data_IF_524863843167
#
_entry.id   IF_524863843167
#
_cell.length_a   1.000
_cell.length_b   1.000
_cell.length_c   1.000
_cell.angle_alpha   90.00
_cell.angle_beta   90.00
_cell.angle_gamma   90.00
#
_symmetry.space_group_name_H-M   'P 1'
#
loop_
_entity.id
_entity.type
_entity.pdbx_description
1 polymer ?
#
# COMPACT_ATOMS: atom_id res chain seq x y z
N UNK A 1 28.69 -9.19 -19.78
CA UNK A 1 28.30 -8.74 -18.20
C UNK A 1 27.85 -7.14 -18.31
N UNK A 2 26.97 -6.83 -18.71
CA UNK A 2 25.30 -7.38 -18.09
C UNK A 2 24.25 -7.23 -18.85
N UNK A 3 23.87 -7.99 -19.20
CA UNK A 3 22.50 -8.15 -20.29
C UNK A 3 21.38 -8.61 -19.21
N UNK A 4 21.09 -8.15 -18.15
CA UNK A 4 20.07 -8.72 -17.03
C UNK A 4 19.20 -7.90 -16.86
N UNK A 5 18.91 -6.60 -16.96
CA UNK A 5 18.12 -5.57 -16.34
C UNK A 5 16.90 -5.29 -16.87
N UNK A 6 17.08 -5.40 -18.26
CA UNK A 6 15.61 -4.85 -18.55
C UNK A 6 14.50 -5.57 -19.48
N UNK A 7 14.68 -7.30 -18.91
CA UNK A 7 13.53 -7.42 -19.12
C UNK A 7 12.56 -7.70 -18.94
N UNK A 8 11.78 -6.79 -17.86
CA UNK A 8 10.30 -7.46 -16.85
C UNK A 8 9.64 -6.29 -17.15
N UNK A 9 9.99 -5.22 -17.81
CA UNK A 9 8.40 -4.29 -18.66
C UNK A 9 7.36 -5.14 -19.53
N UNK A 10 7.81 -6.55 -19.81
CA UNK A 10 6.72 -6.65 -20.92
C UNK A 10 6.63 -8.36 -20.83
N UNK A 11 6.29 -8.44 -19.42
CA UNK A 11 5.96 -9.52 -18.78
C UNK A 11 4.29 -8.98 -18.06
N UNK A 12 4.04 -8.02 -17.72
CA UNK A 12 3.26 -7.33 -17.29
C UNK A 12 1.78 -7.01 -18.38
N UNK A 13 0.87 -7.87 -18.96
CA UNK A 13 -0.09 -7.43 -19.80
C UNK A 13 -0.68 -6.06 -19.55
N UNK A 14 -0.02 -5.10 -20.82
CA UNK A 14 -0.87 -3.69 -20.50
C UNK A 14 -0.81 -2.98 -19.69
N UNK A 15 -0.14 -1.73 -19.99
CA UNK A 15 -0.23 -0.30 -19.40
C UNK A 15 -1.53 -0.05 -19.27
N UNK A 16 -2.86 -0.37 -19.38
CA UNK A 16 -4.30 -0.34 -19.34
C UNK A 16 -4.65 -1.16 -18.74
N UNK A 17 -3.93 -2.37 -17.93
CA UNK A 17 -4.36 -2.81 -16.86
C UNK A 17 -3.56 -2.44 -15.41
N UNK A 18 -2.76 -2.74 -15.40
CA UNK A 18 -2.07 -1.63 -14.23
C UNK A 18 -3.03 -0.44 -13.72
N UNK A 19 -3.34 0.09 -15.07
CA UNK A 19 -4.29 1.76 -14.87
C UNK A 19 -5.35 1.79 -14.45
N UNK A 20 -6.36 0.41 -14.74
CA UNK A 20 -8.01 -0.16 -13.86
C UNK A 20 -7.35 -0.07 -12.96
N UNK A 21 -6.81 -0.96 -12.03
CA UNK A 21 -6.32 -1.46 -10.86
C UNK A 21 -6.24 0.12 -10.03
N UNK A 22 -5.09 1.01 -10.40
CA UNK A 22 -5.05 2.06 -9.59
C UNK A 22 -6.05 3.02 -9.57
N UNK A 23 -6.56 3.77 -11.03
CA UNK A 23 -7.85 3.89 -10.82
C UNK A 23 -8.91 3.83 -9.76
N UNK A 24 -9.52 2.16 -9.88
CA UNK A 24 -10.15 1.70 -8.93
C UNK A 24 -9.68 2.20 -7.17
N UNK A 25 -8.31 2.37 -6.85
CA UNK A 25 -7.50 2.22 -5.59
C UNK A 25 -7.53 3.98 -5.50
N UNK A 26 -7.36 4.88 -6.60
CA UNK A 26 -7.97 6.05 -6.54
C UNK A 26 -9.51 6.84 -5.80
N UNK A 27 -10.26 5.75 -6.76
CA UNK A 27 -11.74 6.31 -6.28
C UNK A 27 -11.88 5.54 -5.05
N UNK A 28 -11.69 4.56 -4.50
CA UNK A 28 -11.76 4.29 -3.14
C UNK A 28 -11.36 5.20 -2.13
N UNK A 29 -10.16 4.88 -2.34
CA UNK A 29 -9.39 5.93 -1.13
C UNK A 29 -10.01 7.68 -1.21
N UNK A 30 -10.55 7.86 -2.52
CA UNK A 30 -11.60 9.41 -2.34
C UNK A 30 -13.08 9.04 -1.49
N UNK A 31 -13.87 7.90 -1.72
CA UNK A 31 -14.89 7.34 -1.36
C UNK A 31 -14.93 7.32 0.12
N UNK A 32 -13.71 6.68 0.84
CA UNK A 32 -13.18 6.24 2.05
C UNK A 32 -13.31 8.17 2.78
N UNK A 33 -12.50 8.32 1.78
CA UNK A 33 -12.09 9.70 2.73
C UNK A 33 -11.60 9.84 4.40
N UNK A 34 -10.53 8.66 3.95
CA UNK A 34 -9.96 8.60 5.24
C UNK A 34 -9.00 10.07 5.87
N UNK A 35 -8.53 10.32 7.42
CA UNK A 35 -7.83 11.33 7.67
C UNK A 35 -6.62 11.30 6.94
N UNK A 36 -5.56 9.93 7.27
CA UNK A 36 -4.46 9.46 6.37
C UNK A 36 -4.38 8.46 5.83
N UNK A 37 -3.55 8.01 4.80
CA UNK A 37 -3.26 7.12 4.39
C UNK A 37 -1.97 6.45 4.19
N UNK A 38 -1.76 5.16 4.68
CA UNK A 38 -0.15 4.93 4.65
C UNK A 38 0.16 3.98 3.68
N UNK A 39 1.21 4.37 2.81
CA UNK A 39 1.51 3.37 1.54
C UNK A 39 3.02 2.48 1.96
N UNK A 40 2.21 1.61 2.05
CA UNK A 40 3.02 0.23 2.55
C UNK A 40 4.21 -0.67 1.47
N UNK A 41 4.23 -0.14 0.55
CA UNK A 41 5.17 -0.40 -0.79
C UNK A 41 5.05 0.38 -1.93
N UNK A 42 6.03 0.68 -3.02
CA UNK A 42 6.59 1.23 -3.64
C UNK A 42 5.70 1.39 -4.80
N UNK A 43 5.29 2.26 -5.53
CA UNK A 43 4.80 2.82 -6.72
C UNK A 43 3.57 2.97 -7.26
N UNK A 44 2.55 3.29 -6.38
CA UNK A 44 1.60 3.63 -6.62
C UNK A 44 0.79 5.06 -5.94
N UNK A 45 1.69 5.99 -4.87
CA UNK A 45 1.41 6.76 -4.30
C UNK A 45 1.39 8.12 -5.22
N UNK A 46 2.30 8.36 -5.82
CA UNK A 46 2.66 9.32 -6.63
C UNK A 46 0.97 9.82 -8.14
N UNK A 47 0.54 7.83 -8.43
CA UNK A 47 -0.22 8.13 -8.98
C UNK A 47 -1.69 8.62 -8.30
N UNK A 48 -2.02 8.01 -7.31
CA UNK A 48 -3.03 8.01 -6.55
C UNK A 48 -3.00 9.49 -6.16
N UNK A 49 -1.99 10.01 -5.92
CA UNK A 49 -1.96 11.71 -5.65
C UNK A 49 -2.13 12.95 -6.84
N UNK A 50 -2.14 11.79 -7.90
CA UNK A 50 -2.47 12.71 -9.48
C UNK A 50 -3.80 12.46 -9.96
N UNK A 51 -4.60 11.14 -9.79
CA UNK A 51 -5.63 11.00 -9.88
C UNK A 51 -6.65 11.23 -9.05
N UNK A 52 -6.31 11.46 -7.99
CA UNK A 52 -7.54 12.01 -7.06
C UNK A 52 -7.06 13.78 -7.02
N UNK A 53 -6.64 14.23 -7.84
CA UNK A 53 -5.87 15.60 -7.75
C UNK A 53 -5.62 16.45 -6.61
N UNK A 54 -4.48 15.49 -5.88
CA UNK A 54 -4.29 15.65 -4.52
C UNK A 54 -5.13 15.97 -3.55
N UNK A 55 -6.27 15.14 -3.13
CA UNK A 55 -6.97 15.08 -2.76
C UNK A 55 -6.39 13.80 -1.90
N UNK A 56 -6.12 13.11 -2.07
CA UNK A 56 -5.08 11.87 -1.33
C UNK A 56 -4.01 11.82 -1.01
N UNK A 57 -3.23 12.33 -0.49
CA UNK A 57 -1.83 11.94 0.00
C UNK A 57 -1.34 10.92 0.81
N UNK A 58 -0.91 9.49 -0.43
CA UNK A 58 -0.46 8.69 0.49
C UNK A 58 0.98 8.72 1.17
N UNK A 59 1.23 8.42 2.73
CA UNK A 59 2.39 8.69 3.13
C UNK A 59 3.34 7.26 3.11
N UNK A 60 4.17 7.75 1.92
CA UNK A 60 5.20 6.44 1.91
C UNK A 60 6.12 6.23 2.75
N UNK A 61 5.77 5.21 3.81
CA UNK A 61 6.40 5.03 4.69
C UNK A 61 7.68 3.83 4.78
N UNK A 62 7.40 2.66 3.34
CA UNK A 62 7.66 1.23 3.50
C UNK A 62 9.47 0.89 3.91
N UNK A 63 10.14 2.56 3.39
CA UNK A 63 11.54 2.63 2.98
C UNK A 63 12.16 1.77 1.91
N UNK A 64 13.39 2.93 1.48
CA UNK A 64 13.90 2.21 0.49
C UNK A 64 15.10 0.70 0.89
N UNK A 65 15.44 0.90 2.04
CA UNK A 65 16.32 -0.01 2.75
C UNK A 65 15.61 -1.51 2.75
N UNK A 66 15.79 -2.50 2.16
CA UNK A 66 15.11 -3.77 2.07
C UNK A 66 15.23 -4.62 3.57
N UNK A 67 16.12 -4.07 4.17
CA UNK A 67 16.56 -4.98 5.66
C UNK A 67 16.36 -3.92 6.94
N UNK A 68 15.36 -2.52 6.37
CA UNK A 68 16.03 -1.50 7.81
C UNK A 68 14.42 -1.57 8.31
N UNK A 69 14.04 -2.47 9.36
CA UNK A 69 12.70 -2.87 10.17
C UNK A 69 12.65 -2.12 10.72
N UNK A 70 13.68 -1.28 11.60
CA UNK A 70 13.70 -0.53 12.86
C UNK A 70 13.12 0.97 12.05
N UNK A 71 13.52 1.54 10.74
CA UNK A 71 13.24 2.65 10.42
C UNK A 71 11.62 2.50 10.19
N UNK A 72 10.98 1.33 9.40
CA UNK A 72 9.93 1.35 9.12
C UNK A 72 8.92 1.44 10.18
N UNK A 73 9.46 0.55 11.08
CA UNK A 73 8.12 0.53 12.29
C UNK A 73 8.46 1.49 12.97
N UNK A 74 9.73 2.47 13.39
CA UNK A 74 9.24 3.86 13.53
C UNK A 74 8.38 4.78 12.93
N UNK A 75 8.07 4.43 11.70
CA UNK A 75 7.33 5.63 10.91
C UNK A 75 6.07 5.06 11.05
N UNK A 76 5.50 3.15 11.39
CA UNK A 76 4.76 2.88 11.66
C UNK A 76 3.79 3.24 12.29
N UNK A 77 4.85 3.49 13.83
CA UNK A 77 4.11 3.67 15.00
C UNK A 77 3.42 4.59 15.09
N UNK A 78 3.54 5.64 14.61
CA UNK A 78 2.45 6.95 14.91
C UNK A 78 1.23 6.91 13.77
N UNK A 79 1.18 6.10 13.03
CA UNK A 79 -0.13 5.93 12.22
C UNK A 79 -1.11 4.16 12.35
N UNK A 80 -0.28 3.84 13.22
CA UNK A 80 -1.40 2.86 14.30
C UNK A 80 -1.81 3.39 15.01
N UNK A 81 -1.25 4.62 15.69
CA UNK A 81 -2.12 5.14 16.95
C UNK A 81 -3.31 6.07 15.83
N UNK A 82 -3.14 6.63 14.97
CA UNK A 82 -3.71 7.64 14.61
C UNK A 82 -5.10 6.92 13.69
N UNK A 83 -6.39 7.29 14.76
CA UNK A 83 -7.31 6.69 14.04
C UNK A 83 -7.99 7.11 12.76
N UNK A 84 -8.59 5.81 12.12
CA UNK A 84 -9.15 6.24 10.61
C UNK A 84 -8.09 5.76 9.60
N UNK A 85 -6.60 5.63 9.94
CA UNK A 85 -5.78 5.46 8.81
C UNK A 85 -5.91 4.65 7.99
N UNK A 86 -5.64 4.33 6.99
CA UNK A 86 -5.88 3.09 5.61
C UNK A 86 -4.37 3.14 5.44
N UNK A 87 -4.11 1.89 5.69
CA UNK A 87 -2.76 0.90 5.43
C UNK A 87 -3.16 0.37 3.80
N UNK A 88 -1.78 0.42 3.18
CA UNK A 88 -2.40 0.54 1.51
C UNK A 88 -1.20 -0.44 1.11
N UNK A 89 -1.22 -2.31 0.82
CA UNK A 89 0.15 -3.23 0.14
C UNK A 89 -0.02 -3.46 -1.24
N UNK A 90 0.13 -4.15 -2.05
CA UNK A 90 0.61 -4.72 -3.06
C UNK A 90 0.40 -6.47 -2.70
N UNK A 91 -0.41 -7.29 -2.93
CA UNK A 91 -1.31 -8.63 -2.99
C UNK A 91 -0.27 -9.45 -3.29
N UNK A 92 0.52 -9.39 -4.39
CA UNK A 92 1.52 -10.06 -5.36
C UNK A 92 2.57 -9.88 -5.70
N UNK A 93 3.02 -8.98 -6.08
CA UNK A 93 3.81 -8.33 -6.61
C UNK A 93 4.84 -7.31 -6.04
N UNK A 94 4.70 -7.58 -4.69
CA UNK A 94 5.40 -5.78 -3.58
C UNK A 94 6.45 -5.63 -3.71
N UNK A 95 7.58 -4.50 -3.81
CA UNK A 95 8.55 -4.43 -4.08
C UNK A 95 9.61 -4.72 -2.99
N UNK A 96 8.86 -3.89 -1.85
CA UNK A 96 9.02 -3.75 -0.52
C UNK A 96 7.70 -4.99 0.72
N UNK A 97 8.04 -5.84 0.68
CA UNK A 97 7.16 -7.29 1.62
C UNK A 97 7.24 -6.39 2.96
N UNK A 98 6.31 -5.41 3.29
CA UNK A 98 6.33 -4.28 4.11
C UNK A 98 4.95 -5.25 5.34
N UNK A 99 4.64 -6.48 4.92
CA UNK A 99 2.90 -7.17 5.17
C UNK A 99 3.93 -7.72 6.82
N UNK A 100 4.73 -8.93 6.68
CA UNK A 100 5.23 -9.57 7.73
C UNK A 100 5.87 -8.46 9.22
N UNK A 101 6.55 -7.37 8.41
CA UNK A 101 6.88 -6.42 9.45
C UNK A 101 5.56 -5.65 10.53
N UNK A 102 4.69 -5.68 9.45
CA UNK A 102 2.99 -4.48 9.81
C UNK A 102 2.40 -5.26 10.60
N UNK A 103 2.22 -6.80 10.46
CA UNK A 103 1.68 -7.21 11.32
C UNK A 103 2.09 -7.58 12.48
N UNK A 104 3.32 -8.20 12.60
CA UNK A 104 3.99 -7.94 13.88
C UNK A 104 4.24 -7.12 14.91
N UNK A 105 4.55 -6.02 14.34
CA UNK A 105 4.27 -4.79 15.29
C UNK A 105 3.15 -4.03 15.66
N UNK A 106 2.32 -4.27 15.39
CA UNK A 106 0.54 -3.87 15.27
C UNK A 106 0.11 -5.19 16.11
N UNK A 107 0.46 -6.37 16.18
CA UNK A 107 0.08 -7.34 17.47
C UNK A 107 1.06 -7.26 18.09
N UNK A 108 2.62 -6.96 18.33
CA UNK A 108 2.82 -6.42 19.60
C UNK A 108 2.38 -5.14 20.60
N UNK A 109 1.91 -4.36 19.83
CA UNK A 109 1.06 -3.30 20.34
C UNK A 109 -0.20 -3.49 20.57
N UNK A 110 -0.64 -4.44 20.44
CA UNK A 110 -2.19 -4.79 20.57
C UNK A 110 -3.02 -4.15 19.62
N UNK A 111 -2.49 -4.17 18.54
CA UNK A 111 -4.00 -3.66 17.56
C UNK A 111 -3.93 -4.87 16.86
N UNK A 112 -5.33 -5.09 16.28
CA UNK A 112 -6.44 -6.03 15.40
C UNK A 112 -6.28 -4.97 13.74
N UNK A 113 -6.53 -5.44 12.61
CA UNK A 113 -6.92 -4.90 11.94
C UNK A 113 -7.67 -5.89 10.96
N UNK A 114 -8.21 -4.95 9.92
CA UNK A 114 -9.31 -5.72 9.05
C UNK A 114 -9.27 -4.88 7.42
N UNK A 115 -9.75 -6.25 6.38
CA UNK A 115 -9.39 -5.57 5.37
C UNK A 115 -10.76 -5.02 5.04
N UNK A 116 -10.54 -3.55 4.47
CA UNK A 116 -11.42 -2.69 4.35
C UNK A 116 -12.06 -3.14 2.74
N UNK A 117 -11.17 -3.00 2.05
CA UNK A 117 -11.37 -3.56 0.50
C UNK A 117 -10.12 -4.12 -0.57
N UNK A 118 -10.27 -5.11 -1.08
CA UNK A 118 -9.38 -5.64 -2.29
C UNK A 118 -9.83 -4.99 -3.31
N UNK A 119 -8.42 -4.42 -3.96
CA UNK A 119 -8.79 -3.85 -5.08
C UNK A 119 -8.58 -4.65 -6.47
N UNK A 120 -9.08 -5.06 -7.33
CA UNK A 120 -8.76 -5.73 -8.28
C UNK A 120 -8.66 -5.23 -9.57
N UNK A 121 -8.11 -5.75 -10.53
CA UNK A 121 -8.48 -5.39 -12.04
C UNK A 121 -9.38 -6.29 -12.54
N UNK A 122 -9.38 -5.68 -13.95
CA UNK A 122 -10.66 -5.92 -14.15
C UNK A 122 -10.91 -7.43 -14.27
N UNK A 123 -9.85 -8.31 -14.73
CA UNK A 123 -10.08 -9.89 -14.96
C UNK A 123 -10.06 -10.24 -13.26
N UNK A 124 -10.30 -9.69 -12.30
CA UNK A 124 -10.56 -10.58 -10.93
C UNK A 124 -8.94 -10.76 -10.36
N UNK A 125 -8.01 -9.93 -10.62
CA UNK A 125 -6.84 -10.67 -10.20
C UNK A 125 -6.61 -9.68 -9.21
N UNK A 126 -6.05 -9.65 -7.81
CA UNK A 126 -5.98 -8.71 -6.70
C UNK A 126 -4.65 -7.90 -6.74
N UNK A 127 -4.79 -6.54 -6.23
CA UNK A 127 -3.84 -5.54 -6.76
C UNK A 127 -3.25 -4.74 -5.69
N UNK A 128 -4.05 -4.24 -4.88
CA UNK A 128 -4.48 -3.66 -3.60
C UNK A 128 -4.84 -4.28 -2.69
N UNK A 129 -4.86 -4.13 -1.86
CA UNK A 129 -5.47 -4.46 -0.17
C UNK A 129 -5.53 -3.14 0.56
N UNK A 130 -6.53 -2.29 0.83
CA UNK A 130 -6.60 -1.62 1.93
C UNK A 130 -7.12 -2.13 3.35
N UNK A 131 -6.07 -2.14 4.22
CA UNK A 131 -6.06 -2.10 6.06
C UNK A 131 -6.81 -1.32 6.67
N UNK A 132 -7.28 -1.61 7.62
CA UNK A 132 -7.07 -0.69 8.76
C UNK A 132 -7.23 -1.77 10.08
N UNK A 133 -6.66 -0.62 10.91
CA UNK A 133 -6.40 -1.05 12.61
C UNK A 133 -7.54 -1.04 13.62
N UNK A 134 -7.34 -1.55 14.13
CA UNK A 134 -8.97 -1.52 15.25
C UNK A 134 -7.97 -1.22 16.45
N UNK A 135 -7.92 -0.04 17.16
CA UNK A 135 -7.70 0.35 18.45
C UNK A 135 -7.65 -0.78 19.37
N UNK A 136 -7.16 -1.27 20.48
CA UNK A 136 -6.95 -1.57 21.41
C UNK A 136 -8.12 -1.83 22.13
N UNK A 137 -9.07 -2.39 22.50
CA UNK A 137 -9.85 -2.71 23.98
C UNK A 137 -8.64 -2.42 25.15
#
# INVERSE_FOLDING_TARGET
MDFGYHRMLTKSGGRGAHSDAIERLATALTELNPPSVAALDWGFAPQVRLLTAGRVHPQEIFGYEWNSTAEFEQRLRPLLAAPGTLFVFHVNDAVFDRRPAFEVLAKSLGYGWSRVQLIRRRDGFPIYEILQVQTPK
#
